data_IF_375768250952
#
_entry.id   IF_375768250952
#
_cell.length_a   1.000
_cell.length_b   1.000
_cell.length_c   1.000
_cell.angle_alpha   90.00
_cell.angle_beta   90.00
_cell.angle_gamma   90.00
#
_symmetry.space_group_name_H-M   'P 1'
#
loop_
_entity.id
_entity.type
_entity.pdbx_description
1 polymer ?
#
# COMPACT_ATOMS: atom_id res chain seq x y z
N UNK A 1 -15.77 1.64 -17.78
CA UNK A 1 -14.50 1.38 -16.83
C UNK A 1 -14.21 2.60 -16.30
N UNK A 2 -14.50 3.10 -15.17
CA UNK A 2 -14.59 4.29 -14.37
C UNK A 2 -13.19 4.31 -13.73
N UNK A 3 -12.65 4.87 -14.55
CA UNK A 3 -11.00 5.38 -14.07
C UNK A 3 -11.38 6.60 -12.88
N UNK A 4 -11.40 6.07 -11.57
CA UNK A 4 -11.75 6.61 -9.98
C UNK A 4 -10.15 6.86 -9.83
N UNK A 5 -9.34 8.20 -10.21
CA UNK A 5 -8.54 8.47 -10.08
C UNK A 5 -8.25 9.28 -8.44
N UNK A 6 -7.71 8.61 -7.27
CA UNK A 6 -7.90 8.58 -6.16
C UNK A 6 -6.82 10.32 -4.96
N UNK A 7 -7.14 10.96 -4.80
CA UNK A 7 -5.98 12.24 -4.80
C UNK A 7 -4.90 11.23 -4.34
N UNK A 8 -5.12 10.42 -3.79
CA UNK A 8 -4.01 9.55 -2.88
C UNK A 8 -3.04 9.07 -3.77
N UNK A 9 -2.76 8.33 -4.51
CA UNK A 9 -2.23 7.95 -5.69
C UNK A 9 -0.94 8.46 -6.03
N UNK A 10 -0.55 9.58 -5.75
CA UNK A 10 0.70 10.59 -5.73
C UNK A 10 1.72 9.78 -4.49
N UNK A 11 1.18 10.03 -3.34
CA UNK A 11 2.27 9.22 -2.76
C UNK A 11 2.04 7.66 -2.56
N UNK A 12 1.40 6.93 -3.01
CA UNK A 12 1.30 5.77 -3.79
C UNK A 12 2.43 5.71 -4.44
N UNK A 13 2.52 6.21 -5.77
CA UNK A 13 3.50 5.92 -6.50
C UNK A 13 5.28 6.73 -5.90
N UNK A 14 4.94 7.93 -5.04
CA UNK A 14 6.43 8.01 -4.39
C UNK A 14 6.82 6.51 -3.46
N UNK A 15 6.02 5.70 -2.86
CA UNK A 15 6.51 4.68 -1.90
C UNK A 15 6.86 3.92 -3.26
N UNK A 16 6.05 3.95 -4.02
CA UNK A 16 6.26 2.01 -5.40
C UNK A 16 7.58 2.85 -6.16
N UNK A 17 7.92 4.26 -6.18
CA UNK A 17 9.50 4.57 -6.62
C UNK A 17 10.46 4.35 -6.04
N UNK A 18 10.42 4.42 -4.70
CA UNK A 18 11.54 4.08 -3.53
C UNK A 18 11.41 2.47 -3.80
N UNK A 19 10.77 1.60 -3.44
CA UNK A 19 10.59 0.23 -3.68
C UNK A 19 11.66 -0.36 -5.34
N UNK A 20 11.26 0.53 -6.45
CA UNK A 20 11.32 0.06 -7.26
C UNK A 20 13.46 0.89 -7.08
N UNK A 21 13.46 1.36 -7.03
CA UNK A 21 14.99 1.77 -6.57
C UNK A 21 15.79 1.00 -5.73
N UNK A 22 15.30 0.25 -4.66
CA UNK A 22 15.77 -0.78 -4.01
C UNK A 22 15.63 -2.26 -4.71
N UNK A 23 15.04 -2.47 -5.35
CA UNK A 23 14.68 -3.70 -6.29
C UNK A 23 15.72 -3.40 -7.01
N UNK A 24 16.49 -2.23 -8.15
CA UNK A 24 17.42 -2.02 -8.58
C UNK A 24 18.70 -2.09 -8.40
N UNK A 25 18.49 -2.07 -6.56
CA UNK A 25 20.17 -2.08 -5.94
C UNK A 25 20.20 -3.43 -5.59
N UNK A 26 18.94 -4.42 -5.37
CA UNK A 26 19.46 -5.90 -5.30
C UNK A 26 19.67 -6.31 -6.65
N UNK A 27 18.87 -5.83 -7.60
CA UNK A 27 19.46 -6.47 -9.07
C UNK A 27 21.16 -6.29 -9.21
N UNK A 28 21.69 -4.93 -8.67
CA UNK A 28 23.38 -4.96 -8.65
C UNK A 28 23.84 -5.69 -8.13
N UNK A 29 23.08 -5.91 -6.53
CA UNK A 29 23.99 -6.81 -5.62
C UNK A 29 24.34 -8.21 -5.97
N UNK A 30 23.18 -8.95 -7.62
CA UNK A 30 23.24 -9.84 -7.55
C UNK A 30 24.28 -10.22 -8.58
N UNK A 31 23.96 -8.97 -9.64
CA UNK A 31 25.49 -9.28 -10.71
C UNK A 31 26.95 -8.86 -10.21
N UNK A 32 27.14 -8.38 -9.32
CA UNK A 32 28.14 -8.13 -8.51
C UNK A 32 28.50 -9.37 -7.32
N UNK A 33 27.69 -10.17 -7.31
CA UNK A 33 27.89 -11.50 -6.82
C UNK A 33 28.07 -11.55 -5.01
N UNK A 34 27.11 -10.69 -4.83
CA UNK A 34 26.75 -10.31 -3.03
C UNK A 34 26.60 -11.69 -2.53
N UNK A 35 26.62 -11.18 -1.20
CA UNK A 35 26.68 -12.66 0.05
C UNK A 35 24.75 -12.82 -0.34
N UNK A 36 24.57 -14.32 -0.60
CA UNK A 36 23.13 -14.54 -0.19
C UNK A 36 22.68 -13.66 0.96
N UNK A 37 22.83 -13.90 1.86
CA UNK A 37 22.02 -13.26 3.15
C UNK A 37 22.04 -12.20 2.57
N UNK A 38 23.15 -10.83 3.02
CA UNK A 38 22.68 -9.10 2.06
C UNK A 38 21.43 -9.61 1.22
N UNK A 39 21.27 -10.52 0.34
CA UNK A 39 20.07 -10.46 -0.96
C UNK A 39 19.16 -10.69 -0.51
N UNK A 40 18.70 -11.89 0.34
CA UNK A 40 18.01 -11.87 0.87
C UNK A 40 16.89 -10.62 1.49
N UNK A 41 18.24 -9.84 2.51
CA UNK A 41 17.66 -8.98 3.62
C UNK A 41 17.43 -8.48 2.87
N UNK A 42 17.30 -7.85 1.45
CA UNK A 42 17.01 -6.67 0.78
C UNK A 42 16.16 -6.87 0.52
N UNK A 43 15.78 -8.13 -0.68
CA UNK A 43 14.94 -8.53 -1.23
C UNK A 43 13.44 -8.55 0.02
N UNK A 44 13.37 -8.77 1.17
CA UNK A 44 12.54 -8.89 2.27
C UNK A 44 12.33 -7.51 2.73
N UNK A 45 13.06 -6.34 2.81
CA UNK A 45 12.67 -4.94 2.14
C UNK A 45 11.92 -4.35 1.45
N UNK A 46 12.23 -4.75 0.26
CA UNK A 46 11.59 -4.34 -0.78
C UNK A 46 9.94 -4.78 -0.79
N UNK A 47 10.00 -6.09 -0.41
CA UNK A 47 8.51 -7.18 -0.09
C UNK A 47 7.95 -5.93 0.93
N UNK A 48 8.77 -5.61 1.99
CA UNK A 48 7.93 -5.19 2.83
C UNK A 48 7.35 -3.41 2.58
N UNK A 49 7.88 -3.20 1.58
CA UNK A 49 7.43 -1.81 1.09
C UNK A 49 6.62 -1.48 0.02
N UNK A 50 6.36 -2.87 -0.49
CA UNK A 50 5.48 -2.90 -1.48
C UNK A 50 3.73 -3.25 -0.69
N UNK A 51 4.10 -4.09 0.41
CA UNK A 51 3.49 -4.37 1.32
C UNK A 51 2.28 -3.41 1.80
N UNK A 52 3.05 -2.38 2.45
CA UNK A 52 3.24 -1.30 2.59
C UNK A 52 2.29 -0.05 1.72
N UNK A 53 2.38 0.08 0.69
CA UNK A 53 1.79 0.79 -0.71
C UNK A 53 0.86 -0.02 -0.09
N UNK A 54 0.82 -1.50 -0.89
CA UNK A 54 -0.73 -2.13 -1.11
C UNK A 54 -1.75 -1.63 -0.09
N UNK A 55 -1.05 -1.79 0.95
CA UNK A 55 -2.21 -1.67 2.38
C UNK A 55 -2.63 0.24 2.40
N UNK A 56 -1.68 0.63 1.79
CA UNK A 56 -2.28 2.38 1.95
C UNK A 56 -3.13 2.52 0.61
N UNK A 57 -2.98 1.72 0.04
CA UNK A 57 -3.78 1.46 -1.25
C UNK A 57 -5.31 1.01 -1.11
N UNK A 58 -5.59 0.32 -0.40
CA UNK A 58 -6.36 -0.47 -0.03
C UNK A 58 -7.29 0.67 1.03
N UNK A 59 -6.75 0.92 2.15
CA UNK A 59 -7.53 1.68 2.95
C UNK A 59 -7.63 3.28 2.43
N UNK A 60 -7.01 3.45 1.76
CA UNK A 60 -7.63 4.66 0.44
C UNK A 60 -8.59 4.41 0.26
N UNK A 61 -8.79 3.47 -0.86
CA UNK A 61 -10.19 3.07 -1.55
C UNK A 61 -11.19 2.96 -0.43
N UNK A 62 -10.81 2.12 0.46
CA UNK A 62 -12.02 1.88 1.70
C UNK A 62 -12.63 3.50 2.28
N UNK A 63 -11.75 3.66 2.42
CA UNK A 63 -11.75 5.50 2.61
C UNK A 63 -12.81 6.10 2.20
N UNK A 64 -12.78 6.39 0.94
CA UNK A 64 -13.06 6.83 -0.29
C UNK A 64 -14.39 6.39 -1.27
N UNK A 65 -13.92 4.95 -1.57
CA UNK A 65 -15.53 4.23 -2.12
C UNK A 65 -16.33 4.10 -1.05
N UNK A 66 -16.38 4.00 -0.13
CA UNK A 66 -17.06 3.14 0.87
C UNK A 66 -17.82 4.52 1.46
N UNK A 67 -17.37 5.77 1.29
CA UNK A 67 -18.23 6.98 2.24
C UNK A 67 -19.31 7.32 0.37
N UNK A 68 -18.76 7.32 -0.58
CA UNK A 68 -19.36 7.37 -1.72
C UNK A 68 -20.73 6.93 -1.73
N UNK A 69 -20.68 4.91 -1.80
CA UNK A 69 -21.70 4.02 -1.80
C UNK A 69 -22.55 4.02 -0.96
N UNK A 70 -22.57 4.45 0.11
CA UNK A 70 -23.37 4.14 1.70
C UNK A 70 -23.82 5.49 1.68
N UNK A 71 -24.09 6.67 0.96
CA UNK A 71 -24.74 8.09 1.34
C UNK A 71 -24.72 8.39 2.71
N UNK A 72 -25.93 9.48 3.10
CA UNK A 72 -25.74 9.75 4.36
C UNK A 72 -25.79 9.05 5.03
N UNK A 73 -24.83 8.47 5.96
CA UNK A 73 -25.27 8.03 7.26
C UNK A 73 -25.38 8.63 8.64
N UNK A 74 -26.50 7.63 9.47
CA UNK A 74 -26.72 7.70 10.24
C UNK A 74 -25.58 7.68 11.56
N UNK A 75 -25.38 8.44 13.11
CA UNK A 75 -24.40 8.63 13.58
C UNK A 75 -24.10 6.79 14.26
N UNK A 76 -24.97 5.64 14.13
CA UNK A 76 -24.55 4.36 14.65
C UNK A 76 -23.90 4.08 13.28
N UNK A 77 -24.37 4.14 12.16
CA UNK A 77 -23.69 3.55 10.96
C UNK A 77 -22.64 4.25 10.72
N UNK A 78 -22.20 5.27 10.98
CA UNK A 78 -20.58 5.70 11.09
C UNK A 78 -19.24 5.14 11.96
N UNK A 79 -19.95 4.66 13.22
CA UNK A 79 -18.77 3.98 14.11
C UNK A 79 -19.06 2.77 13.52
N UNK A 80 -19.77 1.84 13.05
CA UNK A 80 -20.06 0.65 12.30
C UNK A 80 -18.87 0.83 11.23
N UNK A 81 -19.04 1.66 10.25
CA UNK A 81 -18.03 1.92 9.54
C UNK A 81 -16.82 2.47 10.03
N UNK A 82 -16.13 3.05 10.78
CA UNK A 82 -14.79 2.93 11.67
C UNK A 82 -14.72 1.89 12.15
N UNK A 83 -15.40 1.14 12.99
CA UNK A 83 -14.34 -0.30 13.13
C UNK A 83 -13.93 -0.88 11.85
N UNK A 84 -15.13 -1.53 10.75
CA UNK A 84 -14.49 -1.82 9.68
C UNK A 84 -13.23 -1.37 9.34
N UNK A 85 -13.30 -0.07 8.90
CA UNK A 85 -11.51 0.81 8.80
C UNK A 85 -11.15 -0.03 9.32
N UNK A 86 -11.35 0.28 11.00
CA UNK A 86 -10.20 -0.34 11.56
C UNK A 86 -9.50 -1.61 11.28
N UNK A 87 -10.49 -2.50 11.64
CA UNK A 87 -10.41 -4.04 11.68
C UNK A 87 -9.36 -4.47 9.87
N UNK A 88 -9.93 -3.42 8.73
CA UNK A 88 -8.98 -3.50 7.39
C UNK A 88 -7.75 -3.22 7.71
N UNK A 89 -7.35 -2.74 8.67
CA UNK A 89 -5.77 -2.06 8.81
C UNK A 89 -5.29 -3.37 9.11
N UNK A 90 -5.84 -4.69 9.70
CA UNK A 90 -5.34 -5.56 9.48
C UNK A 90 -4.79 -6.92 8.53
N UNK A 91 -5.24 -6.78 7.38
CA UNK A 91 -4.94 -6.65 6.26
C UNK A 91 -3.90 -6.54 5.59
#
# INVERSE_FOLDING_TARGET
MTTQRHQTHPDIIKRLNRARGHLQSVVSMIEDGRACLDIAQQLHAVEKAIQQAKKTLVQDHIDHCMEEAIGPLTANQREHVKDFKAIARYL
#
